data_IF_344013587016
#
_entry.id   IF_344013587016
#
_cell.length_a   1.000
_cell.length_b   1.000
_cell.length_c   1.000
_cell.angle_alpha   90.00
_cell.angle_beta   90.00
_cell.angle_gamma   90.00
#
_symmetry.space_group_name_H-M   'P 1'
#
loop_
_entity.id
_entity.type
_entity.pdbx_description
1 polymer ?
#
# COMPACT_ATOMS: atom_id res chain seq x y z
N UNK A 1 1.52 -1.28 5.21
CA UNK A 1 0.27 -2.33 4.26
C UNK A 1 -0.57 -2.63 5.43
N UNK A 2 -0.64 -3.61 6.59
CA UNK A 2 -1.20 -4.43 7.39
C UNK A 2 -2.42 -2.83 8.01
N UNK A 3 -2.12 -1.90 8.49
CA UNK A 3 -2.61 -1.10 9.25
C UNK A 3 -3.73 -0.32 8.62
N UNK A 4 -3.07 -0.21 7.05
CA UNK A 4 -4.02 0.18 6.00
C UNK A 4 -5.23 -0.68 5.86
N UNK A 5 -4.98 -2.33 5.77
CA UNK A 5 -6.30 -2.51 5.18
C UNK A 5 -7.08 -2.68 6.71
N UNK A 6 -6.58 -2.84 7.79
CA UNK A 6 -7.58 -2.93 8.78
C UNK A 6 -8.43 -1.85 8.98
N UNK A 7 -7.61 -0.88 8.66
CA UNK A 7 -8.66 0.64 9.16
C UNK A 7 -9.59 0.46 7.58
N UNK A 8 -9.32 -0.08 6.64
CA UNK A 8 -9.76 0.47 5.27
C UNK A 8 -11.15 -0.73 5.36
N UNK A 9 -11.44 -2.27 5.94
CA UNK A 9 -12.16 -2.58 6.14
C UNK A 9 -12.90 -2.41 7.36
N UNK A 10 -12.50 -2.12 8.74
CA UNK A 10 -13.07 -1.43 9.97
C UNK A 10 -13.89 -0.06 9.24
N UNK A 11 -13.24 0.85 8.35
CA UNK A 11 -13.92 2.15 7.94
C UNK A 11 -15.25 2.41 7.97
N UNK A 12 -16.05 1.19 7.39
CA UNK A 12 -17.56 1.27 7.14
C UNK A 12 -18.16 0.65 7.79
N UNK A 13 -17.79 -0.05 9.37
CA UNK A 13 -18.51 -0.87 10.18
C UNK A 13 -18.50 -0.23 11.41
N UNK A 14 -20.00 -0.35 12.27
CA UNK A 14 -20.09 0.11 13.65
C UNK A 14 -18.80 -0.39 14.49
N UNK A 15 -19.10 -0.02 15.77
CA UNK A 15 -17.92 -0.34 16.63
C UNK A 15 -17.97 -1.83 17.13
N UNK A 16 -19.41 -2.20 17.58
CA UNK A 16 -19.60 -3.48 17.73
C UNK A 16 -18.94 -4.77 16.46
N UNK A 17 -19.02 -4.20 15.42
CA UNK A 17 -18.84 -5.05 14.38
C UNK A 17 -17.35 -4.96 13.68
N UNK A 18 -16.70 -4.23 14.18
CA UNK A 18 -15.00 -3.98 13.82
C UNK A 18 -14.26 -4.98 14.45
N UNK A 19 -13.25 -5.29 13.47
CA UNK A 19 -12.08 -6.39 13.57
C UNK A 19 -11.37 -5.75 14.64
N UNK A 20 -11.10 -6.62 15.52
CA UNK A 20 -9.80 -6.09 16.81
C UNK A 20 -8.30 -6.29 15.53
N UNK A 21 -7.48 -5.19 16.04
CA UNK A 21 -6.39 -5.81 15.87
C UNK A 21 -5.21 -6.50 15.63
N UNK A 22 -5.41 -7.00 16.65
CA UNK A 22 -4.47 -8.03 17.41
C UNK A 22 -4.91 -9.38 16.37
N UNK A 23 -6.56 -9.57 16.26
CA UNK A 23 -6.89 -10.87 15.52
C UNK A 23 -6.12 -10.35 14.07
N UNK A 24 -6.38 -9.41 13.44
CA UNK A 24 -5.23 -8.84 11.74
C UNK A 24 -4.19 -9.20 12.15
N UNK A 25 -3.48 -8.81 12.95
CA UNK A 25 -2.08 -9.20 13.34
C UNK A 25 -2.12 -10.93 12.55
N UNK A 26 -2.94 -11.99 13.74
CA UNK A 26 -3.00 -13.43 13.74
C UNK A 26 -3.08 -13.58 12.21
N UNK A 27 -4.47 -13.46 11.75
CA UNK A 27 -4.70 -13.79 10.17
C UNK A 27 -3.59 -13.03 9.08
N UNK A 28 -3.04 -12.00 9.77
CA UNK A 28 -1.99 -11.83 8.47
C UNK A 28 -0.71 -12.69 8.83
N UNK A 29 -0.35 -12.85 9.54
CA UNK A 29 0.93 -13.70 9.87
C UNK A 29 0.46 -14.89 9.06
N UNK A 30 -0.37 -15.25 9.74
CA UNK A 30 -0.90 -16.48 9.31
C UNK A 30 -1.38 -17.22 7.85
N UNK A 31 -1.31 -15.64 7.09
CA UNK A 31 -1.39 -15.53 5.25
C UNK A 31 -3.17 -15.83 4.98
N UNK A 32 -3.85 -15.99 6.18
CA UNK A 32 -5.35 -15.99 5.98
C UNK A 32 -5.77 -14.45 5.90
N UNK A 33 -5.52 -13.93 4.97
CA UNK A 33 -6.14 -12.31 4.55
C UNK A 33 -6.66 -12.59 3.15
N UNK A 34 -7.56 -11.56 2.73
CA UNK A 34 -8.03 -11.06 1.48
C UNK A 34 -6.67 -10.86 0.53
N UNK A 35 -6.41 -11.70 -0.37
CA UNK A 35 -5.45 -12.01 -1.82
C UNK A 35 -4.31 -12.65 -0.93
N UNK A 36 -4.24 -12.94 0.30
CA UNK A 36 -3.35 -13.57 0.89
C UNK A 36 -2.49 -14.50 0.33
N UNK A 37 -1.42 -15.26 0.81
CA UNK A 37 -0.63 -14.59 1.58
C UNK A 37 -0.15 -13.65 1.36
N UNK A 38 0.12 -12.40 1.85
CA UNK A 38 0.54 -10.85 1.41
C UNK A 38 2.41 -11.35 0.77
N UNK A 39 3.37 -12.09 1.65
CA UNK A 39 4.87 -11.97 1.42
C UNK A 39 4.85 -13.15 -0.07
N UNK A 40 4.33 -13.83 -0.27
CA UNK A 40 4.02 -15.04 -1.53
C UNK A 40 3.69 -13.93 -2.91
N UNK A 41 3.10 -13.31 -2.30
CA UNK A 41 1.94 -12.41 -3.37
C UNK A 41 3.20 -11.29 -3.83
N UNK A 42 3.49 -10.94 -2.78
CA UNK A 42 5.09 -9.63 -3.51
C UNK A 42 5.77 -10.26 -3.90
N UNK A 43 6.21 -11.32 -3.60
CA UNK A 43 7.50 -12.04 -4.11
C UNK A 43 7.17 -12.50 -5.39
N UNK A 44 6.47 -13.30 -6.06
CA UNK A 44 6.00 -13.65 -7.40
C UNK A 44 6.41 -12.17 -7.89
N UNK A 45 5.56 -11.03 -7.63
CA UNK A 45 5.74 -9.67 -8.50
C UNK A 45 7.09 -9.29 -8.56
N UNK A 46 7.71 -9.54 -7.60
CA UNK A 46 9.33 -9.24 -7.47
C UNK A 46 10.06 -9.93 -8.84
N UNK A 47 10.13 -11.31 -8.45
CA UNK A 47 10.83 -12.00 -9.02
C UNK A 47 10.27 -11.73 -10.76
N UNK A 48 9.04 -12.12 -11.19
CA UNK A 48 8.32 -11.64 -12.59
C UNK A 48 8.86 -10.32 -12.85
N UNK A 49 8.81 -9.26 -12.31
CA UNK A 49 9.75 -7.96 -12.25
C UNK A 49 11.41 -7.91 -12.73
N UNK A 50 11.80 -9.03 -12.61
CA UNK A 50 13.37 -9.85 -12.67
C UNK A 50 13.45 -10.29 -13.81
N UNK A 51 12.26 -11.11 -14.09
CA UNK A 51 12.21 -12.29 -15.06
C UNK A 51 11.82 -11.49 -16.64
N UNK A 52 10.69 -10.18 -16.11
CA UNK A 52 10.55 -9.50 -17.38
C UNK A 52 10.14 -7.98 -17.03
N UNK A 53 11.15 -7.34 -17.35
CA UNK A 53 11.47 -5.99 -16.71
C UNK A 53 10.99 -4.87 -17.62
N UNK A 54 10.77 -5.16 -19.03
CA UNK A 54 10.11 -4.45 -19.62
C UNK A 54 8.47 -4.09 -19.97
N UNK A 55 7.91 -5.44 -19.29
CA UNK A 55 6.40 -5.58 -18.71
C UNK A 55 6.06 -5.65 -17.37
N UNK A 56 7.04 -5.66 -16.80
CA UNK A 56 6.52 -5.89 -15.42
C UNK A 56 7.24 -4.49 -14.00
N UNK A 57 6.86 -3.66 -13.87
CA UNK A 57 7.35 -2.09 -12.97
C UNK A 57 7.77 -3.11 -11.53
N UNK A 58 8.49 -3.15 -10.70
CA UNK A 58 7.83 -2.94 -9.56
C UNK A 58 8.43 -1.98 -8.59
N UNK A 59 7.75 -1.51 -8.22
CA UNK A 59 7.69 0.25 -7.49
C UNK A 59 7.27 -0.34 -5.46
N UNK A 60 7.94 0.15 -5.18
CA UNK A 60 7.67 0.07 -3.23
C UNK A 60 6.81 1.81 -2.94
N UNK A 61 5.63 1.63 -2.16
CA UNK A 61 5.38 2.93 -1.92
C UNK A 61 6.26 3.57 -0.76
N UNK A 62 7.09 2.99 -0.15
CA UNK A 62 8.05 4.25 0.57
C UNK A 62 9.14 4.34 -0.23
N UNK A 63 9.51 4.47 -1.55
CA UNK A 63 10.22 5.03 -2.32
C UNK A 63 9.53 6.12 -3.17
N UNK A 64 8.16 5.76 -3.54
CA UNK A 64 7.13 6.99 -4.03
C UNK A 64 7.16 7.70 -3.05
N UNK A 65 7.09 7.44 -1.53
CA UNK A 65 7.19 8.79 -1.05
C UNK A 65 8.31 9.50 -0.58
N UNK A 66 9.46 8.81 -0.88
CA UNK A 66 10.59 9.26 -0.38
C UNK A 66 10.82 10.08 -1.95
N UNK A 67 10.85 9.83 -3.16
CA UNK A 67 11.65 9.97 -4.26
C UNK A 67 10.37 10.23 -5.17
N UNK A 68 9.22 10.98 -4.73
CA UNK A 68 8.17 10.81 -5.76
C UNK A 68 8.22 11.40 -7.28
N UNK A 69 9.38 12.41 -7.56
CA UNK A 69 9.31 13.06 -9.01
C UNK A 69 10.39 11.73 -9.49
N UNK A 70 11.51 10.64 -8.69
CA UNK A 70 12.17 9.96 -9.74
C UNK A 70 10.97 8.66 -9.81
N UNK A 71 10.01 8.13 -8.90
CA UNK A 71 9.51 7.18 -9.63
C UNK A 71 8.54 7.37 -10.47
N UNK A 72 7.86 9.03 -10.51
CA UNK A 72 6.96 9.35 -12.26
C UNK A 72 8.06 8.86 -12.97
N UNK A 73 9.21 9.69 -12.98
CA UNK A 73 10.27 9.55 -14.60
C UNK A 73 10.76 8.44 -14.48
N UNK A 74 10.84 7.20 -13.40
CA UNK A 74 10.86 5.83 -14.00
C UNK A 74 9.32 5.38 -14.61
N UNK A 75 8.06 5.09 -13.77
CA UNK A 75 6.81 5.30 -14.60
C UNK A 75 6.52 5.55 -15.82
N UNK A 76 7.11 6.65 -16.16
CA UNK A 76 6.81 7.42 -17.50
C UNK A 76 8.11 6.76 -18.65
N UNK A 77 9.30 6.42 -18.35
CA UNK A 77 9.49 5.73 -19.13
C UNK A 77 9.61 4.06 -19.29
N UNK A 78 9.21 3.51 -18.23
CA UNK A 78 8.59 2.17 -18.33
C UNK A 78 7.57 2.37 -19.19
N UNK A 79 6.63 3.11 -19.32
CA UNK A 79 5.55 3.39 -20.37
C UNK A 79 5.52 3.49 -21.40
N UNK A 80 6.72 4.50 -22.43
CA UNK A 80 7.59 5.06 -23.45
C UNK A 80 7.37 6.82 -23.42
N UNK A 81 6.72 7.26 -22.10
CA UNK A 81 5.99 8.31 -22.00
C UNK A 81 7.14 9.63 -21.77
N UNK A 82 8.94 9.21 -21.54
CA UNK A 82 9.10 10.46 -21.02
C UNK A 82 9.50 11.37 -21.54
N UNK A 83 9.06 11.47 -22.92
CA UNK A 83 8.71 13.03 -23.47
C UNK A 83 7.63 13.41 -23.25
N UNK A 84 7.94 15.21 -23.00
CA UNK A 84 6.91 15.94 -22.19
C UNK A 84 5.92 15.79 -21.21
N UNK A 85 6.60 14.77 -20.41
CA UNK A 85 6.01 14.85 -19.27
C UNK A 85 5.90 15.67 -17.81
N UNK A 86 4.62 16.48 -17.85
CA UNK A 86 5.04 17.11 -16.75
C UNK A 86 5.03 16.64 -15.64
N UNK A 87 6.05 16.56 -14.99
CA UNK A 87 6.04 15.85 -13.81
C UNK A 87 5.52 16.39 -12.38
N UNK A 88 5.41 17.86 -12.19
CA UNK A 88 4.82 18.41 -11.44
C UNK A 88 3.38 18.53 -11.22
N UNK A 89 2.90 18.39 -12.38
CA UNK A 89 1.44 18.13 -12.82
C UNK A 89 0.56 17.05 -12.61
N UNK A 90 1.87 16.02 -12.92
CA UNK A 90 1.42 14.55 -12.58
C UNK A 90 1.75 14.07 -10.76
N UNK A 91 2.26 14.66 -10.29
CA UNK A 91 2.64 14.73 -8.49
C UNK A 91 0.97 15.39 -8.01
N UNK A 92 0.85 16.73 -8.57
CA UNK A 92 -0.13 17.36 -8.32
C UNK A 92 -1.33 16.90 -8.29
N UNK A 93 -1.51 16.47 -9.33
CA UNK A 93 -3.06 15.74 -9.77
C UNK A 93 -3.36 14.62 -9.22
N UNK A 94 -2.04 13.36 -8.77
CA UNK A 94 -2.20 12.23 -7.30
C UNK A 94 -2.02 12.66 -6.75
N UNK A 95 -1.38 13.39 -5.62
CA UNK A 95 -1.04 14.24 -4.71
C UNK A 95 -2.47 13.32 -3.47
N UNK A 96 -2.04 12.68 -2.36
CA UNK A 96 -2.85 12.76 -1.70
C UNK A 96 -3.97 13.50 -1.41
N UNK A 97 -3.61 14.81 -0.63
CA UNK A 97 -3.70 15.70 -0.09
C UNK A 97 -4.52 16.17 -1.10
N UNK A 98 -4.34 16.51 -2.53
CA UNK A 98 -5.57 16.84 -3.69
C UNK A 98 -6.79 16.28 -3.46
N UNK A 99 -6.08 14.83 -3.59
CA UNK A 99 -7.57 13.52 -4.02
C UNK A 99 -8.14 13.40 -3.55
N UNK A 100 -7.77 13.39 -1.74
CA UNK A 100 -8.83 13.35 -0.68
C UNK A 100 -9.58 14.88 -0.32
N UNK A 101 -8.97 15.71 -1.13
CA UNK A 101 -10.50 16.75 -0.95
C UNK A 101 -11.09 17.51 -2.28
N UNK A 102 -10.99 16.63 -3.02
CA UNK A 102 -11.97 16.62 -4.31
C UNK A 102 -13.37 15.93 -3.64
N UNK A 103 -14.64 16.57 -3.78
CA UNK A 103 -15.84 16.64 -3.67
C UNK A 103 -16.59 15.57 -3.96
N UNK A 104 -15.96 14.59 -5.13
CA UNK A 104 -16.31 13.07 -5.28
C UNK A 104 -15.87 12.00 -4.65
N UNK A 105 -14.53 12.28 -3.53
CA UNK A 105 -14.03 11.34 -2.95
C UNK A 105 -14.28 11.94 -1.17
N UNK A 106 -15.00 13.45 -0.86
CA UNK A 106 -15.82 13.63 0.62
C UNK A 106 -16.81 12.91 0.44
N UNK A 107 -18.13 13.68 -0.72
CA UNK A 107 -18.83 13.24 -0.52
C UNK A 107 -19.57 12.15 -1.09
N UNK A 108 -19.08 11.36 -2.52
CA UNK A 108 -19.43 10.17 -2.99
C UNK A 108 -19.29 8.89 -2.34
N UNK A 109 -19.73 8.12 -3.16
CA UNK A 109 -19.38 6.36 -3.08
C UNK A 109 -19.05 5.72 -4.10
N UNK A 110 -18.79 4.69 -3.59
CA UNK A 110 -17.81 3.99 -4.79
C UNK A 110 -18.73 3.61 -5.94
N UNK A 111 -17.94 3.66 -7.04
CA UNK A 111 -18.96 3.53 -8.01
C UNK A 111 -19.24 1.65 -8.26
N UNK A 112 -18.19 0.75 -7.71
CA UNK A 112 -18.48 -0.51 -8.09
C UNK A 112 -19.63 -1.15 -6.84
N UNK A 113 -19.44 -0.34 -5.97
CA UNK A 113 -19.65 -0.90 -4.46
C UNK A 113 -20.30 0.35 -3.54
N UNK A 114 -22.00 0.70 -3.84
CA UNK A 114 -22.18 1.81 -3.26
C UNK A 114 -22.57 2.49 -2.44
N UNK A 115 -22.24 0.73 -1.21
CA UNK A 115 -22.06 1.20 0.04
C UNK A 115 -21.12 1.51 1.06
N UNK A 116 -19.78 1.54 0.10
CA UNK A 116 -18.68 1.77 0.44
C UNK A 116 -18.50 3.40 -0.03
N UNK A 117 -18.52 4.43 1.40
CA UNK A 117 -17.93 5.86 0.78
C UNK A 117 -16.62 6.20 0.67
N UNK A 118 -16.46 7.36 -0.96
CA UNK A 118 -15.29 7.15 -1.31
C UNK A 118 -14.14 7.79 -0.39
N UNK A 119 -14.44 8.36 1.01
CA UNK A 119 -13.71 8.90 1.30
C UNK A 119 -12.55 7.86 2.60
N UNK A 120 -13.04 6.80 2.60
CA UNK A 120 -12.22 5.54 3.21
C UNK A 120 -11.26 4.92 2.26
N UNK A 121 -10.86 5.34 1.61
CA UNK A 121 -10.04 4.95 0.53
C UNK A 121 -8.84 6.67 0.54
N UNK A 122 -8.86 7.01 1.78
CA UNK A 122 -8.10 8.21 2.22
C UNK A 122 -7.83 8.82 3.27
N UNK A 123 -7.14 8.04 3.60
CA UNK A 123 -6.50 8.60 5.27
C UNK A 123 -5.73 8.97 5.56
N UNK A 124 -3.75 8.75 5.88
CA UNK A 124 -2.83 9.58 6.26
C UNK A 124 -1.85 8.97 5.17
N UNK A 125 -1.89 8.01 3.96
CA UNK A 125 -0.60 8.09 3.32
C UNK A 125 0.97 8.50 3.92
N UNK A 126 0.72 7.83 4.97
CA UNK A 126 2.00 8.66 5.57
C UNK A 126 2.81 6.70 5.68
N UNK A 127 4.32 6.74 5.48
CA UNK A 127 5.39 5.46 5.66
C UNK A 127 5.68 5.87 7.21
N UNK A 128 5.42 4.59 7.86
CA UNK A 128 5.70 4.14 9.52
C UNK A 128 4.29 4.46 10.43
N UNK A 129 3.35 4.64 9.85
CA UNK A 129 1.72 4.70 11.30
C UNK A 129 1.98 3.87 11.62
N UNK A 130 2.28 2.78 11.34
CA UNK A 130 1.96 1.16 12.18
C UNK A 130 2.74 1.48 13.56
N UNK A 131 3.92 2.22 13.43
CA UNK A 131 3.58 2.75 15.01
C UNK A 131 3.27 3.13 16.29
N UNK A 132 2.07 3.81 15.73
CA UNK A 132 1.21 4.55 16.24
C UNK A 132 0.04 3.32 16.53
N UNK A 133 0.38 2.44 15.67
CA UNK A 133 -1.38 1.31 16.20
C UNK A 133 -0.68 0.28 16.39
N UNK A 134 0.59 -0.62 15.78
CA UNK A 134 0.84 -1.55 16.56
C UNK A 134 1.71 -1.71 18.12
N UNK A 135 1.37 -2.72 18.85
CA UNK A 135 2.45 -3.02 20.15
C UNK A 135 3.73 -3.39 19.69
N UNK A 136 5.01 -3.13 20.08
CA UNK A 136 6.13 -3.52 20.22
C UNK A 136 6.29 -5.92 19.50
N UNK A 137 5.25 -5.98 20.05
CA UNK A 137 5.32 -7.90 20.11
C UNK A 137 4.39 -8.14 18.78
N UNK A 138 3.54 -7.07 18.08
CA UNK A 138 3.07 -7.07 17.02
C UNK A 138 4.03 -6.90 15.97
N UNK A 139 4.75 -5.83 15.90
CA UNK A 139 6.12 -5.43 14.84
C UNK A 139 6.46 -6.46 15.21
N UNK A 140 7.34 -6.74 16.30
CA UNK A 140 8.59 -8.08 15.84
C UNK A 140 7.86 -9.00 15.39
N UNK A 141 6.86 -9.65 15.52
CA UNK A 141 6.45 -10.75 15.00
C UNK A 141 5.92 -10.91 13.93
N UNK A 142 5.73 -9.73 12.97
CA UNK A 142 5.46 -9.22 11.40
C UNK A 142 7.01 -9.15 11.21
N UNK A 143 8.09 -7.98 11.44
CA UNK A 143 9.25 -7.97 11.15
C UNK A 143 9.89 -9.78 11.39
N UNK A 144 9.90 -10.71 12.42
CA UNK A 144 10.58 -11.66 12.19
C UNK A 144 9.96 -12.57 11.12
N UNK A 145 8.40 -12.27 10.51
CA UNK A 145 8.25 -13.32 9.32
C UNK A 145 8.68 -12.45 8.30
N UNK A 146 8.41 -11.41 8.18
CA UNK A 146 8.93 -10.93 6.86
C UNK A 146 10.44 -10.98 6.64
N UNK A 147 11.52 -10.83 7.44
CA UNK A 147 12.71 -11.93 7.10
C UNK A 147 12.84 -13.18 6.96
N UNK A 148 12.18 -14.10 7.22
CA UNK A 148 11.91 -15.53 7.06
C UNK A 148 11.37 -15.41 5.57
N UNK A 149 10.53 -14.71 5.40
CA UNK A 149 9.84 -14.50 3.48
C UNK A 149 10.69 -14.20 2.90
N UNK A 150 11.57 -13.18 3.04
CA UNK A 150 12.04 -12.42 2.38
C UNK A 150 13.56 -13.24 1.98
N UNK A 151 13.49 -13.80 3.07
CA UNK A 151 15.32 -13.86 3.05
C UNK A 151 15.70 -14.93 1.64
N UNK A 152 16.98 -14.47 0.83
CA UNK A 152 17.25 -14.96 -0.30
C UNK A 152 16.42 -14.32 -1.25
N UNK A 153 15.80 -13.87 -1.36
CA UNK A 153 14.74 -13.25 -2.68
C UNK A 153 15.31 -12.06 -3.63
N UNK A 154 15.83 -11.10 -2.60
CA UNK A 154 16.99 -10.13 -2.86
C UNK A 154 15.92 -8.54 -2.36
N UNK A 155 14.80 -9.17 -2.36
CA UNK A 155 13.91 -7.88 -1.82
C UNK A 155 14.09 -7.73 -0.06
N UNK A 156 14.26 -6.49 0.19
CA UNK A 156 14.14 -5.46 1.51
C UNK A 156 13.05 -4.36 1.48
N UNK A 157 12.49 -3.98 2.20
CA UNK A 157 11.64 -3.13 2.65
C UNK A 157 12.42 -2.46 3.76
N UNK A 158 12.63 -0.92 3.44
CA UNK A 158 13.42 -0.18 4.18
C UNK A 158 12.47 0.17 5.47
N UNK A 159 13.13 0.22 6.55
CA UNK A 159 12.59 0.66 7.52
C UNK A 159 12.99 1.93 8.35
N UNK A 160 11.52 2.06 8.06
CA UNK A 160 11.46 3.85 8.98
C UNK A 160 10.55 4.04 9.86
#
# INVERSE_FOLDING_TARGET
>A
MLVSLWHFLNGNLKAEDQFPLERAVETFCSGVMPFGPFYEHVVGYWEESKRRPREVLFLKYEDLCRNPQEQVRKLALFLGREKGIDVEKVLWRSSLNRLKELEVNKNDVCAVAPHIPNSIFFRTGTVGDWKNCLTPDMAQRIDSLARVKLQGTGLSFDDE
#
